data_IF_008081829254
#
_entry.id   IF_008081829254
#
_cell.length_a   1.000
_cell.length_b   1.000
_cell.length_c   1.000
_cell.angle_alpha   90.00
_cell.angle_beta   90.00
_cell.angle_gamma   90.00
#
_symmetry.space_group_name_H-M   'P 1'
#
loop_
_entity.id
_entity.type
_entity.pdbx_description
1 polymer ?
2 polymer ?
3 polymer ?
4 polymer ?
5 water ?
#
# COMPACT_ATOMS: atom_id res chain seq x y z
N UNK A 7 -18.48 -3.49 2.95
CA UNK A 7 -19.89 -3.18 3.44
C UNK A 7 -19.92 -1.82 4.14
N UNK A 8 -18.93 -1.73 4.98
CA UNK A 8 -18.77 -0.46 5.73
C UNK A 8 -17.26 -0.05 5.56
N UNK A 9 -16.79 -0.55 4.45
CA UNK A 9 -15.47 -0.36 3.96
C UNK A 9 -15.17 1.12 3.83
N UNK A 10 -13.84 1.40 4.11
CA UNK A 10 -13.35 2.78 3.99
C UNK A 10 -14.01 3.74 4.86
N UNK A 11 -14.82 3.22 5.96
CA UNK A 11 -15.31 4.32 6.94
C UNK A 11 -14.50 4.07 8.17
N UNK A 12 -13.57 4.95 8.60
CA UNK A 12 -12.77 4.73 9.74
C UNK A 12 -13.42 4.90 11.09
N UNK A 13 -13.42 3.83 11.97
CA UNK A 13 -14.07 3.94 13.28
C UNK A 13 -13.62 5.19 14.01
N UNK A 14 -12.37 5.59 13.83
CA UNK A 14 -11.91 6.76 14.68
C UNK A 14 -12.05 8.13 13.99
N UNK A 15 -12.47 8.12 12.73
CA UNK A 15 -12.61 9.42 12.07
C UNK A 15 -14.03 9.53 11.46
N UNK A 16 -14.28 8.93 10.26
CA UNK A 16 -15.59 9.14 9.61
C UNK A 16 -16.72 8.80 10.55
N UNK A 17 -16.69 7.60 11.13
CA UNK A 17 -17.72 7.12 12.07
C UNK A 17 -18.08 8.02 13.24
N UNK A 18 -17.22 8.99 13.62
CA UNK A 18 -17.47 9.86 14.75
C UNK A 18 -17.44 11.29 14.26
N UNK A 19 -17.30 11.31 12.90
CA UNK A 19 -17.22 12.58 12.27
C UNK A 19 -16.00 13.33 12.66
N UNK A 20 -14.83 12.71 12.94
CA UNK A 20 -13.58 13.55 13.18
C UNK A 20 -12.76 13.46 11.86
N UNK A 21 -12.16 14.57 11.47
CA UNK A 21 -11.34 14.64 10.22
C UNK A 21 -9.86 14.47 10.58
N UNK A 22 -8.93 13.82 9.93
CA UNK A 22 -7.52 13.72 10.27
C UNK A 22 -6.92 15.07 9.69
N UNK A 23 -5.79 15.34 10.24
CA UNK A 23 -4.94 16.52 10.13
C UNK A 23 -4.64 16.89 8.76
N UNK A 24 -4.61 15.92 7.81
CA UNK A 24 -4.36 16.34 6.44
C UNK A 24 -5.41 15.79 5.48
N UNK A 25 -6.56 15.21 5.82
CA UNK A 25 -7.37 14.84 4.66
C UNK A 25 -7.77 16.05 3.87
N UNK A 26 -7.94 17.23 4.48
CA UNK A 26 -8.48 18.40 3.67
C UNK A 26 -7.67 18.78 2.46
N UNK A 27 -6.39 18.50 2.37
CA UNK A 27 -5.36 18.71 1.41
C UNK A 27 -5.69 17.85 0.21
N UNK A 28 -6.15 16.58 0.38
CA UNK A 28 -6.63 15.73 -0.61
C UNK A 28 -7.97 16.24 -1.14
N UNK A 29 -8.88 16.51 -0.23
CA UNK A 29 -10.22 16.92 -0.67
C UNK A 29 -10.19 18.22 -1.50
N UNK A 30 -9.36 19.17 -1.20
CA UNK A 30 -9.13 20.41 -1.87
C UNK A 30 -8.48 20.11 -3.16
N UNK A 31 -7.81 18.99 -3.32
CA UNK A 31 -7.15 18.77 -4.62
C UNK A 31 -8.22 18.24 -5.59
N UNK A 32 -9.31 17.63 -5.20
CA UNK A 32 -10.27 17.10 -6.20
C UNK A 32 -10.91 18.25 -6.98
N UNK A 33 -10.35 18.70 -8.07
CA UNK A 33 -10.97 19.81 -8.81
C UNK A 33 -11.84 19.29 -9.96
N UNK B 1 8.74 5.57 3.73
CA UNK B 1 8.38 6.99 3.31
C UNK B 1 9.42 8.07 3.45
N UNK B 2 9.63 8.75 2.40
CA UNK B 2 10.58 9.91 2.37
C UNK B 2 9.87 11.24 2.35
N UNK B 3 10.11 11.99 3.45
CA UNK B 3 9.56 13.32 3.72
C UNK B 3 8.12 13.26 4.19
N UNK B 4 7.69 12.23 4.88
CA UNK B 4 6.43 11.95 5.44
C UNK B 4 6.23 12.70 6.79
N UNK B 5 5.36 12.08 7.60
CA UNK B 5 4.88 12.39 8.93
C UNK B 5 4.43 11.08 9.45
N UNK B 6 4.47 11.14 10.71
CA UNK B 6 4.07 10.02 11.66
C UNK B 6 2.60 9.80 11.47
N UNK B 7 2.04 8.68 11.20
CA UNK B 7 0.57 8.61 11.08
C UNK B 7 -0.07 8.94 12.44
N UNK B 8 -1.36 9.28 12.55
CA UNK B 8 -2.17 9.52 13.70
C UNK B 8 -2.75 8.11 14.00
N UNK B 9 -3.14 7.91 15.23
CA UNK B 9 -3.71 6.57 15.59
C UNK B 9 -4.98 6.34 14.82
N UNK B 10 -5.04 5.10 14.27
CA UNK B 10 -6.27 4.73 13.51
C UNK B 10 -6.39 5.56 12.26
N UNK B 11 -5.43 6.11 11.62
CA UNK B 11 -5.60 6.87 10.37
C UNK B 11 -5.72 5.97 9.18
N UNK B 12 -5.15 4.74 9.16
CA UNK B 12 -5.04 3.73 8.13
C UNK B 12 -5.26 2.35 8.68
N UNK B 13 -6.44 2.12 9.10
CA UNK B 13 -6.73 0.87 9.74
C UNK B 13 -6.68 -0.26 8.82
N UNK B 14 -6.48 -0.17 7.55
CA UNK B 14 -6.43 -1.28 6.56
C UNK B 14 -4.87 -1.55 6.40
N UNK B 15 -3.98 -0.72 6.80
CA UNK B 15 -2.55 -0.97 6.56
C UNK B 15 -2.14 -2.30 7.15
N UNK B 16 -1.43 -3.15 6.60
CA UNK B 16 -0.98 -4.46 7.16
C UNK B 16 0.49 -4.72 7.13
N UNK B 17 1.30 -5.25 7.96
CA UNK B 17 2.77 -5.42 7.77
C UNK B 17 3.04 -6.81 7.22
N UNK B 18 3.87 -7.08 6.30
CA UNK B 18 4.25 -8.50 5.88
C UNK B 18 5.53 -8.75 6.74
N UNK B 19 5.28 -9.79 7.55
CA UNK B 19 6.41 -10.04 8.54
C UNK B 19 7.13 -11.37 8.43
N UNK B 20 8.51 -11.18 8.29
CA UNK B 20 9.42 -12.30 8.15
C UNK B 20 9.52 -13.13 9.41
N UNK B 21 9.15 -14.44 9.22
CA UNK B 21 9.16 -15.37 10.37
C UNK B 21 10.59 -15.56 10.87
N UNK B 22 11.58 -15.80 10.06
CA UNK B 22 12.96 -15.88 10.48
C UNK B 22 13.97 -15.76 9.31
N UNK B 23 14.89 -14.82 9.39
CA UNK B 23 15.01 -13.87 10.50
C UNK B 23 13.68 -13.12 10.59
N UNK B 24 13.12 -12.92 11.69
CA UNK B 24 11.87 -12.19 11.95
C UNK B 24 12.25 -10.90 11.18
N UNK B 25 11.41 -10.30 10.41
CA UNK B 25 11.83 -9.03 9.72
C UNK B 25 10.72 -8.55 8.74
N UNK B 26 10.58 -7.27 8.68
CA UNK B 26 9.65 -6.43 7.97
C UNK B 26 9.91 -6.75 6.49
N UNK B 27 8.85 -7.20 5.85
CA UNK B 27 9.09 -7.53 4.42
C UNK B 27 8.56 -6.42 3.56
N UNK B 28 7.26 -6.01 3.69
CA UNK B 28 6.55 -5.01 2.88
C UNK B 28 5.29 -4.62 3.66
N UNK B 29 4.53 -3.67 3.06
CA UNK B 29 3.17 -3.21 3.56
C UNK B 29 2.19 -4.13 2.76
N UNK B 30 0.95 -4.08 3.07
CA UNK B 30 -0.15 -4.84 2.36
C UNK B 30 -1.41 -4.08 2.83
N UNK B 31 -2.58 -4.54 2.37
CA UNK B 31 -3.81 -3.82 2.86
C UNK B 31 -4.86 -4.89 3.03
N UNK B 32 -5.74 -4.47 3.99
CA UNK B 32 -6.86 -5.42 4.29
C UNK B 32 -8.07 -4.95 3.48
N UNK B 33 -8.58 -5.80 2.57
CA UNK B 33 -9.74 -5.58 1.72
C UNK B 33 -11.02 -6.32 2.18
N UNK B 34 -10.99 -7.23 3.06
CA UNK B 34 -12.03 -8.01 3.73
C UNK B 34 -11.52 -8.60 5.04
N UNK B 35 -12.39 -9.38 5.76
CA UNK B 35 -11.87 -10.02 7.00
C UNK B 35 -11.03 -11.24 6.67
N UNK B 36 -10.85 -11.55 5.37
CA UNK B 36 -9.90 -12.70 5.13
C UNK B 36 -8.86 -12.46 4.04
N UNK B 37 -8.94 -11.31 3.37
CA UNK B 37 -8.04 -11.05 2.20
C UNK B 37 -7.19 -9.82 2.34
N UNK B 38 -5.96 -10.01 1.86
CA UNK B 38 -4.92 -9.00 1.87
C UNK B 38 -4.36 -8.93 0.50
N UNK B 39 -4.08 -7.77 -0.01
CA UNK B 39 -3.55 -7.31 -1.24
C UNK B 39 -2.15 -6.76 -0.96
N UNK B 40 -1.30 -7.19 -1.93
CA UNK B 40 0.16 -6.65 -1.77
C UNK B 40 0.72 -6.67 -3.17
N UNK B 41 2.00 -6.38 -3.36
CA UNK B 41 2.73 -6.38 -4.68
C UNK B 41 3.24 -7.73 -4.83
N UNK B 42 3.14 -8.37 -5.98
CA UNK B 42 3.57 -9.74 -6.29
C UNK B 42 5.09 -9.71 -6.00
N UNK B 43 5.77 -8.54 -6.21
CA UNK B 43 7.21 -8.67 -5.96
C UNK B 43 7.72 -8.72 -4.49
N UNK B 44 6.81 -8.72 -3.47
CA UNK B 44 7.24 -8.98 -2.06
C UNK B 44 7.24 -10.52 -1.86
N UNK B 45 6.54 -11.31 -2.68
CA UNK B 45 6.58 -12.74 -2.49
C UNK B 45 7.64 -13.34 -3.37
N UNK B 46 7.52 -13.27 -4.73
CA UNK B 46 8.31 -13.74 -5.79
C UNK B 46 9.06 -12.74 -6.62
N UNK B 47 10.38 -12.72 -6.51
CA UNK B 47 11.37 -11.95 -7.19
C UNK B 47 12.67 -12.75 -7.50
N UNK B 48 12.58 -13.56 -8.59
CA UNK B 48 13.63 -14.47 -9.03
C UNK B 48 15.01 -13.99 -9.17
N UNK B 49 15.28 -12.76 -9.65
CA UNK B 49 16.64 -12.23 -9.71
C UNK B 49 17.26 -11.99 -8.38
N UNK B 50 16.46 -11.94 -7.28
CA UNK B 50 16.99 -11.64 -5.93
C UNK B 50 16.81 -12.97 -5.14
N UNK B 51 16.49 -13.96 -5.96
CA UNK B 51 16.28 -15.25 -5.31
C UNK B 51 15.08 -15.18 -4.37
N UNK B 52 14.21 -14.23 -4.32
CA UNK B 52 13.10 -14.26 -3.36
C UNK B 52 11.91 -15.03 -3.84
N UNK B 53 11.40 -15.97 -3.03
CA UNK B 53 10.29 -16.76 -3.40
C UNK B 53 9.64 -17.36 -2.14
N UNK B 54 9.07 -16.45 -1.37
CA UNK B 54 8.31 -16.82 -0.20
C UNK B 54 7.02 -17.58 -0.50
N UNK B 55 6.64 -18.56 0.33
CA UNK B 55 5.63 -19.50 0.60
C UNK B 55 4.65 -19.13 1.69
N UNK B 56 3.50 -19.75 1.70
CA UNK B 56 2.55 -19.50 2.78
C UNK B 56 3.25 -19.53 4.10
N UNK B 57 4.17 -20.39 4.42
CA UNK B 57 4.76 -20.31 5.77
C UNK B 57 6.03 -19.57 6.14
N UNK B 58 6.79 -19.02 5.26
CA UNK B 58 7.97 -18.28 5.75
C UNK B 58 7.43 -16.94 6.21
N UNK B 59 6.10 -16.96 6.26
CA UNK B 59 5.27 -15.75 6.34
C UNK B 59 4.20 -15.65 7.45
N UNK B 60 4.03 -14.35 7.82
CA UNK B 60 3.13 -13.84 8.89
C UNK B 60 2.52 -12.42 8.55
N UNK B 61 1.22 -12.22 8.69
CA UNK B 61 0.59 -10.89 8.46
C UNK B 61 0.30 -10.17 9.73
N UNK B 62 0.63 -8.97 10.06
CA UNK B 62 0.40 -8.16 11.21
C UNK B 62 -0.50 -6.94 10.92
N UNK B 63 -1.71 -7.02 11.54
CA UNK B 63 -2.73 -6.00 11.38
C UNK B 63 -2.97 -5.15 12.57
N UNK B 64 -3.29 -3.88 12.43
CA UNK B 64 -3.64 -2.86 13.40
C UNK B 64 -2.40 -2.29 14.03
N UNK B 65 -1.25 -2.33 13.33
CA UNK B 65 0.03 -1.77 13.88
C UNK B 65 0.16 -0.24 13.78
N UNK B 66 1.04 0.28 14.62
CA UNK B 66 1.28 1.77 14.65
C UNK B 66 2.82 1.83 14.71
N UNK B 67 3.34 1.03 15.72
CA UNK B 67 4.76 0.84 15.96
C UNK B 67 5.29 -0.10 14.89
N UNK B 68 6.39 0.31 14.30
CA UNK B 68 7.11 -0.50 13.31
C UNK B 68 7.52 -1.84 13.99
N UNK B 69 8.24 -1.68 15.09
CA UNK B 69 8.88 -2.78 15.79
C UNK B 69 8.28 -3.41 17.09
N UNK B 70 7.50 -2.70 17.89
CA UNK B 70 6.94 -3.26 19.14
C UNK B 70 5.84 -4.30 18.91
N UNK B 71 5.80 -5.28 19.84
CA UNK B 71 4.68 -6.25 19.75
C UNK B 71 3.57 -5.42 20.41
N UNK B 72 2.53 -5.04 19.73
CA UNK B 72 1.52 -4.07 20.30
C UNK B 72 0.36 -4.88 20.88
N UNK B 73 0.74 -5.38 22.05
CA UNK B 73 0.00 -6.33 22.87
C UNK B 73 -1.53 -6.34 22.75
N UNK B 74 -2.32 -5.34 23.02
CA UNK B 74 -3.76 -5.66 22.82
C UNK B 74 -4.36 -4.91 21.61
N UNK B 75 -3.49 -4.47 20.67
CA UNK B 75 -3.99 -3.72 19.51
C UNK B 75 -3.79 -4.49 18.21
N UNK B 76 -2.59 -4.88 17.83
CA UNK B 76 -2.32 -5.66 16.68
C UNK B 76 -2.87 -7.08 16.74
N UNK B 77 -3.09 -7.63 15.51
CA UNK B 77 -3.52 -9.05 15.41
C UNK B 77 -2.54 -9.82 14.48
N UNK B 78 -2.22 -11.03 14.71
CA UNK B 78 -1.24 -11.64 13.73
C UNK B 78 -1.95 -12.76 13.04
N UNK B 79 -1.78 -13.02 11.74
CA UNK B 79 -2.46 -14.18 11.16
C UNK B 79 -1.35 -14.87 10.29
N UNK B 80 -1.89 -16.02 9.91
CA UNK B 80 -1.19 -16.99 9.08
C UNK B 80 -1.96 -17.02 7.74
N UNK B 81 -1.15 -17.23 6.70
CA UNK B 81 -1.71 -17.36 5.36
C UNK B 81 -2.23 -18.71 5.07
N UNK B 82 -3.45 -18.80 4.52
CA UNK B 82 -3.88 -20.16 4.16
C UNK B 82 -3.28 -20.56 2.77
N UNK B 83 -3.20 -19.52 1.91
CA UNK B 83 -2.73 -19.50 0.54
C UNK B 83 -2.36 -18.11 -0.04
N UNK B 84 -1.51 -18.16 -1.06
CA UNK B 84 -1.03 -17.03 -1.88
C UNK B 84 -1.39 -17.23 -3.37
N UNK B 85 -1.92 -16.14 -3.94
CA UNK B 85 -2.29 -16.08 -5.35
C UNK B 85 -1.59 -14.86 -6.01
N UNK B 86 -0.72 -15.26 -6.91
CA UNK B 86 0.09 -14.24 -7.66
C UNK B 86 -0.58 -14.04 -9.01
N UNK B 87 -0.63 -12.86 -9.54
CA UNK B 87 -1.18 -12.68 -10.90
C UNK B 87 -0.42 -13.64 -11.86
N UNK B 88 -1.17 -14.44 -12.60
CA UNK B 88 -0.60 -15.37 -13.55
C UNK B 88 0.33 -14.65 -14.54
N UNK B 89 0.07 -13.43 -14.97
CA UNK B 89 1.00 -12.75 -15.92
C UNK B 89 1.79 -11.58 -15.37
N UNK B 90 2.20 -11.64 -14.10
CA UNK B 90 3.00 -10.70 -13.39
C UNK B 90 4.34 -10.73 -14.15
N UNK B 91 4.97 -9.56 -14.51
CA UNK B 91 6.23 -9.58 -15.28
C UNK B 91 7.42 -9.10 -14.49
N UNK B 92 7.97 -10.13 -13.84
CA UNK B 92 9.15 -9.81 -13.01
C UNK B 92 10.33 -9.67 -13.97
N UNK B 93 10.18 -10.27 -15.18
CA UNK B 93 11.27 -10.24 -16.15
C UNK B 93 11.57 -8.82 -16.61
N UNK B 94 10.57 -7.97 -16.84
CA UNK B 94 11.08 -6.67 -17.35
C UNK B 94 10.62 -5.50 -16.55
N UNK B 95 9.33 -5.39 -16.15
CA UNK B 95 9.01 -4.11 -15.46
C UNK B 95 8.05 -4.19 -14.30
N UNK B 96 7.74 -5.44 -13.78
CA UNK B 96 6.79 -5.53 -12.64
C UNK B 96 5.39 -5.18 -13.10
N UNK B 97 5.17 -5.44 -14.35
CA UNK B 97 3.78 -5.17 -14.91
C UNK B 97 2.90 -6.22 -14.18
N UNK B 98 1.72 -5.73 -13.70
CA UNK B 98 0.81 -6.63 -12.95
C UNK B 98 1.38 -7.00 -11.57
N UNK B 99 2.07 -6.09 -10.90
CA UNK B 99 2.72 -6.37 -9.56
C UNK B 99 1.57 -6.41 -8.55
N UNK B 100 0.94 -7.60 -8.45
CA UNK B 100 -0.21 -7.74 -7.54
C UNK B 100 -0.35 -9.22 -7.20
N UNK B 101 -0.88 -9.46 -5.93
CA UNK B 101 -1.11 -10.78 -5.33
C UNK B 101 -2.12 -10.52 -4.22
N UNK B 102 -2.74 -11.72 -3.99
CA UNK B 102 -3.80 -11.89 -2.94
C UNK B 102 -3.33 -13.03 -1.98
N UNK B 103 -3.59 -12.64 -0.68
CA UNK B 103 -3.26 -13.54 0.46
C UNK B 103 -4.55 -13.88 1.24
N UNK B 104 -4.88 -15.14 1.31
CA UNK B 104 -6.12 -15.55 2.05
C UNK B 104 -5.65 -16.04 3.44
N UNK B 105 -6.21 -15.31 4.42
CA UNK B 105 -5.84 -15.59 5.85
C UNK B 105 -6.53 -16.95 6.24
N UNK B 106 -5.77 -17.67 7.07
CA UNK B 106 -6.20 -19.06 7.59
C UNK B 106 -7.53 -18.89 8.33
N UNK B 107 -7.67 -17.76 9.06
CA UNK B 107 -8.97 -17.47 9.77
C UNK B 107 -9.19 -15.99 9.65
N UNK B 108 -10.41 -15.56 9.63
CA UNK B 108 -10.80 -14.18 9.46
C UNK B 108 -10.39 -13.41 10.70
N UNK B 109 -10.11 -12.13 10.56
CA UNK B 109 -9.76 -11.22 11.62
C UNK B 109 -11.09 -10.44 11.92
N UNK B 110 -11.13 -9.90 13.12
CA UNK B 110 -12.30 -9.12 13.58
C UNK B 110 -11.85 -7.69 13.69
N UNK B 111 -12.68 -6.93 13.13
CA UNK B 111 -12.65 -5.47 12.91
C UNK B 111 -12.59 -4.77 14.24
N UNK B 112 -12.09 -3.57 14.25
CA UNK B 112 -12.00 -2.95 15.65
C UNK B 112 -11.70 -1.52 15.36
N UNK B 113 -11.23 -0.80 16.32
CA UNK B 113 -10.88 0.59 16.09
C UNK B 113 -9.66 0.74 15.18
N UNK B 114 -8.78 -0.16 15.28
CA UNK B 114 -7.52 -0.14 14.53
C UNK B 114 -7.56 -1.00 13.32
N UNK B 115 -8.55 -1.80 13.04
CA UNK B 115 -8.61 -2.71 11.91
C UNK B 115 -9.93 -2.63 11.17
N UNK B 116 -9.75 -2.22 9.91
CA UNK B 116 -11.05 -2.05 9.07
C UNK B 116 -10.57 -2.03 7.67
N UNK B 117 -11.26 -2.62 6.77
CA UNK B 117 -10.90 -2.74 5.38
C UNK B 117 -11.22 -1.39 4.66
N UNK B 118 -10.41 -1.28 3.65
CA UNK B 118 -10.39 -0.19 2.69
C UNK B 118 -11.36 -0.76 1.59
N UNK B 119 -11.94 0.18 0.77
CA UNK B 119 -12.82 -0.20 -0.30
C UNK B 119 -11.93 -0.32 -1.55
N UNK B 120 -12.46 -1.15 -2.41
CA UNK B 120 -11.89 -1.40 -3.77
C UNK B 120 -12.78 -0.58 -4.68
N UNK B 121 -12.17 0.15 -5.62
CA UNK B 121 -12.90 1.01 -6.51
C UNK B 121 -13.76 0.27 -7.54
N UNK B 122 -14.82 1.13 -7.84
CA UNK B 122 -15.79 0.90 -8.92
C UNK B 122 -15.27 1.72 -10.14
N UNK B 123 -15.69 1.22 -11.32
CA UNK B 123 -15.28 1.86 -12.57
C UNK B 123 -15.62 3.37 -12.57
N UNK B 124 -16.69 3.81 -11.84
CA UNK B 124 -16.96 5.24 -11.89
C UNK B 124 -16.11 5.90 -10.83
N UNK B 125 -15.87 5.30 -9.70
CA UNK B 125 -15.03 6.06 -8.65
C UNK B 125 -13.64 6.26 -9.29
N UNK B 126 -13.01 5.35 -9.87
CA UNK B 126 -11.77 5.28 -10.50
C UNK B 126 -11.68 6.35 -11.56
N UNK B 127 -12.86 6.39 -12.32
CA UNK B 127 -13.01 7.37 -13.38
C UNK B 127 -12.86 8.76 -12.85
N UNK B 128 -13.53 9.23 -11.82
CA UNK B 128 -13.38 10.55 -11.34
C UNK B 128 -12.21 10.82 -10.45
N UNK B 129 -11.48 9.89 -9.88
CA UNK B 129 -10.47 10.46 -8.97
C UNK B 129 -9.12 10.28 -9.50
N UNK B 130 -9.13 9.29 -10.44
CA UNK B 130 -7.66 9.05 -10.99
C UNK B 130 -7.28 10.13 -11.98
N UNK B 131 -7.02 11.36 -11.70
CA UNK B 131 -6.69 12.49 -12.54
C UNK B 131 -5.41 13.16 -12.01
N UNK B 132 -4.58 13.52 -13.03
CA UNK B 132 -3.28 14.15 -12.74
C UNK B 132 -3.65 15.31 -11.80
N UNK B 133 -2.88 15.54 -10.79
CA UNK B 133 -3.14 16.62 -9.84
C UNK B 133 -3.88 16.18 -8.58
N UNK B 134 -4.82 15.23 -8.75
CA UNK B 134 -5.54 14.78 -7.54
C UNK B 134 -4.51 14.21 -6.71
N UNK B 135 -4.72 14.52 -5.36
CA UNK B 135 -3.73 13.79 -4.41
C UNK B 135 -4.33 12.51 -3.99
N UNK B 136 -3.48 11.56 -3.49
CA UNK B 136 -3.71 10.27 -2.91
C UNK B 136 -2.65 10.31 -1.75
N UNK B 137 -2.69 9.25 -0.92
CA UNK B 137 -1.99 9.07 0.35
C UNK B 137 -1.38 7.76 0.37
N UNK B 138 -0.03 7.83 0.79
CA UNK B 138 0.71 6.51 0.87
C UNK B 138 1.20 6.42 2.29
N UNK B 139 1.10 5.16 2.77
CA UNK B 139 1.56 4.84 4.10
C UNK B 139 2.57 3.68 4.12
N UNK B 140 3.51 3.70 5.08
CA UNK B 140 4.49 2.51 5.08
C UNK B 140 5.42 2.88 6.26
N UNK B 141 6.19 1.87 6.62
CA UNK B 141 7.19 1.76 7.64
C UNK B 141 8.62 1.47 7.06
N UNK B 142 8.76 2.01 5.83
CA UNK B 142 10.04 1.89 5.04
C UNK B 142 10.92 3.13 5.27
N UNK B 143 12.01 2.99 4.54
CA UNK B 143 13.13 3.94 4.50
C UNK B 143 12.63 5.36 4.27
N UNK B 144 13.16 6.14 5.23
CA UNK B 144 13.00 7.57 5.42
C UNK B 144 13.90 8.52 4.63
N UNK B 145 14.90 7.86 4.05
CA UNK B 145 15.96 8.53 3.24
C UNK B 145 16.41 7.51 2.21
N UNK B 146 16.65 7.98 1.00
CA UNK B 146 17.13 7.02 -0.04
C UNK B 146 18.16 6.00 0.40
N UNK B 147 19.20 6.49 1.12
CA UNK B 147 20.20 5.58 1.65
C UNK B 147 20.93 6.45 2.71
N UNK B 148 20.98 5.71 3.81
CA UNK B 148 21.64 6.21 5.03
C UNK B 148 22.99 5.42 4.97
N UNK B 155 16.45 6.40 9.53
CA UNK B 155 16.63 5.19 8.69
C UNK B 155 15.26 4.50 8.56
N UNK B 156 14.97 3.88 9.69
CA UNK B 156 13.63 3.12 9.70
C UNK B 156 12.94 3.90 10.78
N UNK B 157 11.64 4.14 10.57
CA UNK B 157 10.92 5.04 11.49
C UNK B 157 10.51 4.31 12.78
N UNK B 158 10.03 5.12 13.73
CA UNK B 158 9.56 4.38 14.94
C UNK B 158 8.06 4.17 14.67
N UNK B 159 7.40 5.13 13.99
CA UNK B 159 5.90 4.85 13.78
C UNK B 159 5.58 4.96 12.28
N UNK B 160 4.36 4.45 11.94
CA UNK B 160 3.76 4.42 10.61
C UNK B 160 3.86 5.88 10.02
N UNK B 161 4.44 5.84 8.80
CA UNK B 161 4.71 7.21 8.16
C UNK B 161 3.64 7.48 7.09
N UNK B 162 3.45 8.78 6.89
CA UNK B 162 2.38 9.11 5.89
C UNK B 162 2.68 10.22 4.96
N UNK B 163 2.31 10.15 3.65
CA UNK B 163 2.53 11.40 2.83
C UNK B 163 1.41 11.41 1.75
N UNK B 164 0.93 12.55 1.32
CA UNK B 164 -0.04 12.93 0.26
C UNK B 164 0.70 13.41 -0.94
N UNK B 165 0.49 12.86 -2.10
CA UNK B 165 1.20 13.10 -3.36
C UNK B 165 0.22 13.24 -4.47
N UNK B 166 0.59 13.98 -5.46
CA UNK B 166 -0.35 14.22 -6.58
C UNK B 166 -0.18 13.23 -7.74
N UNK B 167 -1.22 12.87 -8.41
CA UNK B 167 -1.06 11.92 -9.59
C UNK B 167 -0.43 12.83 -10.69
N UNK B 168 0.44 12.17 -11.48
CA UNK B 168 1.19 12.85 -12.57
C UNK B 168 0.70 12.32 -13.90
N UNK B 169 0.63 13.11 -14.93
CA UNK B 169 0.16 12.63 -16.26
C UNK B 169 1.06 11.55 -16.80
N UNK B 170 0.55 10.57 -17.51
CA UNK B 170 1.31 9.50 -18.11
C UNK B 170 2.61 9.90 -18.89
N UNK B 171 2.58 10.86 -19.74
CA UNK B 171 3.68 11.28 -20.56
C UNK B 171 4.79 11.75 -19.71
N UNK B 172 4.63 12.62 -18.74
CA UNK B 172 5.71 13.00 -17.88
C UNK B 172 6.24 11.68 -17.22
N UNK B 173 5.28 10.82 -16.75
CA UNK B 173 5.64 9.56 -16.11
C UNK B 173 6.63 8.81 -17.06
N UNK B 174 6.28 8.65 -18.31
CA UNK B 174 7.13 7.89 -19.28
C UNK B 174 8.50 8.45 -19.65
N UNK B 175 8.56 9.75 -19.64
CA UNK B 175 9.72 10.56 -19.90
C UNK B 175 10.76 10.68 -18.74
N UNK B 176 10.38 10.26 -17.56
CA UNK B 176 11.22 10.25 -16.40
C UNK B 176 12.04 8.95 -16.39
N UNK B 177 11.69 7.91 -17.15
CA UNK B 177 12.49 6.74 -17.10
C UNK B 177 12.70 6.00 -18.41
N UNK B 178 13.57 5.04 -18.44
CA UNK B 178 13.92 4.23 -19.63
C UNK B 178 13.06 3.02 -19.62
N UNK B 179 12.41 2.66 -18.45
CA UNK B 179 11.51 1.50 -18.29
C UNK B 179 10.26 1.58 -19.15
N UNK B 180 9.73 0.48 -19.60
CA UNK B 180 8.48 0.55 -20.35
C UNK B 180 7.27 0.53 -19.47
N UNK B 181 6.55 1.65 -19.39
CA UNK B 181 5.31 1.91 -18.55
C UNK B 181 4.11 1.24 -19.19
N UNK B 182 3.25 0.47 -18.62
CA UNK B 182 2.02 -0.17 -19.14
C UNK B 182 0.85 0.53 -18.48
N UNK B 183 -0.30 0.09 -18.93
CA UNK B 183 -1.65 0.55 -18.61
C UNK B 183 -2.02 0.14 -17.21
N UNK B 184 -1.14 -0.80 -16.71
CA UNK B 184 -1.55 -1.21 -15.30
C UNK B 184 -0.68 -0.48 -14.29
N UNK B 185 -0.11 0.66 -14.69
CA UNK B 185 0.74 1.39 -13.76
C UNK B 185 0.31 2.84 -13.83
N UNK B 186 0.64 3.66 -12.77
CA UNK B 186 0.39 5.09 -12.74
C UNK B 186 1.53 5.54 -11.83
N UNK B 187 2.00 6.82 -12.02
CA UNK B 187 3.19 7.28 -11.11
C UNK B 187 2.62 8.46 -10.35
N UNK B 188 3.37 8.91 -9.34
CA UNK B 188 2.96 9.99 -8.50
C UNK B 188 4.15 10.63 -7.77
N UNK B 189 3.93 11.91 -7.50
CA UNK B 189 4.88 12.78 -6.82
C UNK B 189 4.79 14.16 -7.38
N UNK B 190 5.53 15.06 -6.70
CA UNK B 190 5.58 16.45 -7.12
C UNK B 190 6.67 16.58 -8.15
N UNK B 191 6.59 17.69 -8.87
CA UNK B 191 7.57 18.19 -9.92
C UNK B 191 8.62 19.03 -9.20
N UNK B 192 9.89 18.96 -9.70
CA UNK B 192 11.05 19.64 -9.11
C UNK B 192 10.72 21.12 -8.89
N UNK B 193 9.87 21.69 -9.70
CA UNK B 193 9.41 23.05 -9.59
C UNK B 193 8.24 23.21 -8.66
N UNK B 194 7.59 22.17 -8.12
CA UNK B 194 6.41 22.36 -7.25
C UNK B 194 6.88 22.70 -5.87
N UNK B 195 8.19 22.49 -5.60
CA UNK B 195 8.69 22.84 -4.29
C UNK B 195 8.11 22.24 -3.03
N UNK B 196 7.56 21.04 -3.06
CA UNK B 196 6.96 20.17 -2.02
C UNK B 196 7.52 18.78 -2.41
N UNK B 197 7.71 17.77 -1.58
CA UNK B 197 8.24 16.49 -2.13
C UNK B 197 7.86 15.32 -1.23
N UNK B 198 8.46 14.19 -1.39
CA UNK B 198 8.16 12.99 -0.56
C UNK B 198 7.95 11.82 -1.50
N UNK B 199 8.12 10.62 -0.98
CA UNK B 199 8.05 9.37 -1.77
C UNK B 199 8.04 8.15 -0.87
N UNK B 200 7.67 7.07 -1.52
CA UNK B 200 7.61 5.72 -0.95
C UNK B 200 9.11 5.39 -1.10
N UNK B 201 9.54 4.42 -0.36
CA UNK B 201 10.95 4.06 -0.37
C UNK B 201 10.99 2.56 -0.02
N UNK B 202 12.21 2.10 0.09
CA UNK B 202 12.39 0.65 0.41
C UNK B 202 11.66 0.26 1.67
N UNK B 203 10.99 -0.86 1.66
CA UNK B 203 10.23 -1.33 2.84
C UNK B 203 8.74 -0.92 2.70
N UNK B 204 8.33 0.10 1.87
CA UNK B 204 6.97 0.55 1.63
C UNK B 204 6.18 -0.25 0.61
N UNK B 205 6.74 -1.05 -0.22
CA UNK B 205 6.22 -1.83 -1.26
C UNK B 205 5.10 -2.64 -0.81
N UNK B 206 4.08 -2.77 -1.69
CA UNK B 206 2.84 -3.62 -1.35
C UNK B 206 1.95 -2.67 -0.58
N UNK B 207 2.39 -1.55 -0.14
CA UNK B 207 1.46 -0.60 0.61
C UNK B 207 0.45 -0.07 -0.34
N UNK B 208 -0.60 0.60 0.21
CA UNK B 208 -1.76 1.14 -0.58
C UNK B 208 -1.60 2.61 -0.82
N UNK B 209 -2.05 3.05 -2.06
CA UNK B 209 -2.10 4.47 -2.42
C UNK B 209 -3.62 4.73 -2.32
N UNK B 210 -4.10 5.54 -1.36
CA UNK B 210 -5.56 5.68 -1.18
C UNK B 210 -6.09 7.11 -1.51
N UNK B 211 -7.39 7.21 -1.74
CA UNK B 211 -8.08 8.49 -2.03
C UNK B 211 -9.34 8.55 -1.26
N UNK B 212 -9.79 9.73 -0.87
CA UNK B 212 -11.08 9.80 -0.10
C UNK B 212 -12.17 10.19 -1.04
N UNK B 213 -13.20 9.36 -1.20
CA UNK B 213 -14.21 9.83 -2.26
C UNK B 213 -15.06 10.98 -1.77
N UNK B 214 -15.10 12.11 -2.44
CA UNK B 214 -15.88 13.36 -2.03
C UNK B 214 -17.43 13.09 -2.23
N UNK B 215 -17.82 11.93 -2.91
CA UNK B 215 -19.23 11.66 -3.10
C UNK B 215 -19.83 10.91 -1.90
N UNK B 216 -19.11 9.86 -1.50
CA UNK B 216 -19.60 9.01 -0.38
C UNK B 216 -18.78 9.10 0.91
N UNK B 217 -17.63 9.79 0.87
CA UNK B 217 -16.82 10.04 2.13
C UNK B 217 -16.08 8.81 2.64
N UNK B 218 -15.90 7.89 1.73
CA UNK B 218 -15.24 6.60 1.87
C UNK B 218 -13.84 6.56 1.25
N UNK B 219 -13.00 5.71 1.82
CA UNK B 219 -11.58 5.63 1.37
C UNK B 219 -11.48 4.52 0.41
N UNK B 220 -10.80 4.82 -0.72
CA UNK B 220 -10.65 3.83 -1.81
C UNK B 220 -9.22 3.46 -2.08
N UNK B 221 -8.94 2.14 -2.27
CA UNK B 221 -7.50 1.80 -2.57
C UNK B 221 -7.35 1.92 -4.07
N UNK B 222 -6.66 2.91 -4.55
CA UNK B 222 -6.46 3.09 -6.02
C UNK B 222 -5.23 2.39 -6.58
N UNK B 223 -4.20 2.27 -5.76
CA UNK B 223 -2.87 1.67 -6.17
C UNK B 223 -2.24 0.99 -4.97
N UNK B 224 -1.16 0.23 -5.39
CA UNK B 224 -0.23 -0.54 -4.55
C UNK B 224 1.16 -0.01 -4.86
N UNK B 225 1.96 0.46 -3.89
CA UNK B 225 3.38 0.78 -4.16
C UNK B 225 4.08 -0.40 -4.78
N UNK B 226 4.69 -0.09 -5.99
CA UNK B 226 5.39 -1.08 -6.76
C UNK B 226 6.86 -0.84 -6.89
N UNK B 227 7.27 0.27 -7.58
CA UNK B 227 8.73 0.57 -7.82
C UNK B 227 9.01 1.96 -8.07
N UNK B 228 10.32 2.23 -8.02
CA UNK B 228 10.83 3.67 -8.22
C UNK B 228 12.32 3.49 -8.62
N UNK B 229 13.05 4.56 -8.66
CA UNK B 229 14.45 4.74 -9.07
C UNK B 229 14.99 5.83 -8.19
N UNK B 230 15.46 5.22 -7.12
CA UNK B 230 16.02 6.05 -5.94
C UNK B 230 14.72 6.30 -5.10
N UNK B 231 14.86 7.24 -4.19
CA UNK B 231 13.66 7.52 -3.39
C UNK B 231 13.67 9.04 -3.31
N UNK B 232 12.67 9.73 -3.66
CA UNK B 232 12.58 11.22 -3.62
C UNK B 232 13.64 11.98 -4.45
N UNK B 233 13.98 11.45 -5.68
CA UNK B 233 14.95 12.28 -6.48
C UNK B 233 14.24 13.16 -7.38
N UNK B 234 14.75 14.37 -7.68
CA UNK B 234 14.06 15.30 -8.57
C UNK B 234 13.97 14.65 -9.99
N UNK B 235 12.78 14.90 -10.67
CA UNK B 235 12.51 14.39 -11.90
C UNK B 235 12.19 12.88 -11.86
N UNK B 236 12.07 12.29 -10.66
CA UNK B 236 11.66 10.82 -10.72
C UNK B 236 10.28 10.69 -10.02
N UNK B 237 9.59 9.60 -10.31
CA UNK B 237 8.27 9.42 -9.69
C UNK B 237 8.09 8.04 -9.07
N UNK B 238 7.01 7.86 -8.25
CA UNK B 238 6.91 6.44 -7.75
C UNK B 238 5.97 5.71 -8.67
N UNK B 239 6.10 4.39 -8.83
CA UNK B 239 5.14 3.68 -9.77
C UNK B 239 4.33 2.74 -8.91
N UNK B 240 3.02 2.66 -9.17
CA UNK B 240 1.98 1.99 -8.48
C UNK B 240 1.14 1.04 -9.35
N UNK B 241 0.74 -0.13 -8.77
CA UNK B 241 -0.13 -1.02 -9.63
C UNK B 241 -1.45 -0.38 -9.69
N UNK B 242 -2.07 -0.43 -10.87
CA UNK B 242 -3.44 0.19 -11.03
C UNK B 242 -4.41 -0.80 -10.61
N UNK B 243 -4.93 -0.64 -9.41
CA UNK B 243 -5.85 -1.69 -8.77
C UNK B 243 -7.06 -1.72 -9.63
N UNK B 244 -7.65 -0.55 -10.03
CA UNK B 244 -8.94 -0.84 -10.82
C UNK B 244 -8.74 -1.67 -12.10
N UNK B 245 -7.66 -1.58 -12.90
CA UNK B 245 -7.44 -2.33 -14.04
C UNK B 245 -7.30 -3.78 -13.70
N UNK B 246 -6.86 -4.22 -12.57
CA UNK B 246 -6.67 -5.62 -12.14
C UNK B 246 -7.86 -6.21 -11.42
N UNK B 247 -8.93 -5.49 -11.16
CA UNK B 247 -10.15 -5.85 -10.48
C UNK B 247 -10.85 -7.11 -10.95
N UNK B 248 -10.90 -7.37 -12.26
CA UNK B 248 -11.54 -8.65 -12.73
C UNK B 248 -10.71 -9.75 -12.10
N UNK B 249 -9.39 -9.74 -12.25
CA UNK B 249 -8.55 -10.76 -11.65
C UNK B 249 -8.91 -10.80 -10.16
N UNK B 250 -9.08 -9.68 -9.53
CA UNK B 250 -9.36 -9.83 -8.02
C UNK B 250 -10.69 -10.58 -7.79
N UNK B 251 -11.79 -10.14 -8.41
CA UNK B 251 -13.13 -10.80 -8.18
C UNK B 251 -13.07 -12.32 -8.33
N UNK B 252 -12.51 -12.71 -9.41
CA UNK B 252 -12.25 -14.06 -9.83
C UNK B 252 -11.51 -14.86 -8.77
N UNK B 253 -10.38 -14.46 -8.19
CA UNK B 253 -9.78 -15.35 -7.23
C UNK B 253 -10.63 -15.38 -5.95
N UNK B 254 -11.45 -14.39 -5.76
CA UNK B 254 -12.26 -14.32 -4.57
C UNK B 254 -13.52 -15.19 -4.66
N UNK B 255 -14.26 -15.22 -5.75
CA UNK B 255 -15.44 -16.14 -5.60
C UNK B 255 -14.96 -17.42 -6.23
N UNK B 256 -13.66 -17.65 -6.04
CA UNK B 256 -13.14 -18.92 -6.66
C UNK B 256 -12.72 -19.75 -5.46
N UNK B 257 -11.77 -19.13 -4.78
CA UNK B 257 -11.31 -19.90 -3.58
C UNK B 257 -11.85 -19.23 -2.32
N UNK B 258 -12.56 -18.13 -2.53
CA UNK B 258 -13.13 -17.53 -1.26
C UNK B 258 -14.48 -18.30 -1.12
N UNK C 1 14.86 0.59 -12.41
CA UNK C 1 13.87 -0.07 -11.56
C UNK C 1 14.54 -0.44 -10.21
N UNK C 2 13.82 -0.17 -9.18
CA UNK C 2 14.14 -0.44 -7.80
C UNK C 2 12.85 -0.97 -7.19
N UNK C 3 12.73 -2.26 -7.16
CA UNK C 3 11.45 -2.85 -6.54
C UNK C 3 11.44 -2.32 -5.12
N UNK C 4 10.42 -1.59 -4.66
CA UNK C 4 10.31 -0.96 -3.30
C UNK C 4 9.62 -1.80 -2.18
N UNK D 3 15.79 -4.96 15.28
CA UNK D 3 15.39 -4.16 16.49
C UNK D 3 13.94 -4.59 16.76
N UNK D 4 13.55 -5.73 16.21
CA UNK D 4 12.19 -6.22 16.39
C UNK D 4 12.06 -6.74 17.81
N UNK D 5 10.90 -6.43 18.36
CA UNK D 5 10.55 -6.86 19.73
C UNK D 5 10.02 -8.27 19.48
N UNK D 6 9.67 -9.09 20.46
CA UNK D 6 9.28 -10.49 20.29
C UNK D 6 7.84 -10.91 20.04
N UNK D 7 7.73 -11.77 19.06
CA UNK D 7 6.34 -12.17 18.74
C UNK D 7 6.00 -13.26 19.74
N UNK D 8 4.77 -13.34 20.22
CA UNK D 8 4.28 -14.41 21.06
C UNK D 8 4.42 -15.71 20.24
N UNK D 9 5.04 -16.71 20.86
CA UNK D 9 5.31 -18.02 20.28
C UNK D 9 4.05 -18.63 19.73
N UNK D 10 2.89 -18.43 20.40
CA UNK D 10 1.71 -19.11 19.82
C UNK D 10 1.77 -18.82 18.31
#
# INVERSE_FOLDING_TARGET
>A
TFGSGEADCGLRPLFEKKSLEDKTERELLESYIDGR
>B
IVEGSDAEIGMSPWQVMLFRKSPQELLCGASLISDRWVLTAAHCLLYPPWDKNFTENDLLVRIGKHSRTRYERNIEKISMLEKIYIHPRYNWRENLDRDIALMKLKKPVAFSDYIHPVCLPDRETAASLLQAGYKGRVTGWGNLKETWTANVGKGQPSVLQVVNLPIVERPVCKDSTRIRITDNMFCAGYKPDEGKRGDACEGDSGGPFVMKSPFNNRWYQMGIVSWGEGCDRDGKYGFYTHVFRLKKWIQKVIDQFGE
>C
LDPR
>D
NGDFEEIPEEXL
#
